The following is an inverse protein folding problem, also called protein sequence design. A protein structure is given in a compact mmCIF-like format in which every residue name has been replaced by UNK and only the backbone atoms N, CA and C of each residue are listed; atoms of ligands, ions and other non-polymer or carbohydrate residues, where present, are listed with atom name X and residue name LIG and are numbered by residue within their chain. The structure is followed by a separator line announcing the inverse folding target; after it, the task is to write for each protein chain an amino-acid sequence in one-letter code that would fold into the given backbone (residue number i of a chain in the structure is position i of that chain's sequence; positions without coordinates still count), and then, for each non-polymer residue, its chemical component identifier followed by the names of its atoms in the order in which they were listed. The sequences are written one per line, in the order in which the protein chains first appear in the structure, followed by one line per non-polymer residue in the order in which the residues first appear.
data_IF_520493532114
#
_entry.id   IF_520493532114
#
_cell.length_a   1.000
_cell.length_b   1.000
_cell.length_c   1.000
_cell.angle_alpha   90.00
_cell.angle_beta   90.00
_cell.angle_gamma   90.00
#
_symmetry.space_group_name_H-M   'P 1'
#
loop_
_entity.id
_entity.type
_entity.pdbx_description
1 polymer ?
#
# COMPACT_ATOMS: atom_id res chain seq x y z
N UNK A 1 -11.83 7.91 30.79
CA UNK A 1 -11.82 7.17 29.65
C UNK A 1 -10.54 6.91 28.90
N UNK A 2 -9.87 5.84 28.49
CA UNK A 2 -8.31 6.06 27.57
C UNK A 2 -9.59 6.06 26.52
N UNK A 3 -9.58 6.67 25.46
CA UNK A 3 -9.82 6.61 24.58
C UNK A 3 -8.52 5.75 23.67
N UNK A 4 -8.82 4.85 23.30
CA UNK A 4 -8.02 3.81 22.00
C UNK A 4 -7.87 4.20 20.82
N UNK A 5 -6.74 4.32 19.90
CA UNK A 5 -7.13 5.12 18.94
C UNK A 5 -7.85 4.10 17.76
N UNK A 6 -8.57 4.35 16.87
CA UNK A 6 -9.70 3.21 16.06
C UNK A 6 -8.70 2.70 15.36
N UNK A 7 -8.88 1.59 14.41
CA UNK A 7 -8.01 0.55 13.71
C UNK A 7 -7.72 1.65 12.40
N UNK A 8 -8.59 2.03 12.48
CA UNK A 8 -8.06 3.61 11.12
C UNK A 8 -7.15 4.59 11.36
N UNK A 9 -7.23 5.28 12.90
CA UNK A 9 -6.20 6.06 13.68
C UNK A 9 -5.00 4.93 13.56
N UNK A 10 -4.56 3.86 13.82
CA UNK A 10 -3.82 3.17 14.00
C UNK A 10 -2.97 2.97 12.46
N UNK A 11 -3.85 2.41 11.72
CA UNK A 11 -3.44 2.33 10.14
C UNK A 11 -2.55 3.81 9.87
N UNK A 12 -3.53 5.21 9.75
CA UNK A 12 -2.80 6.34 9.60
C UNK A 12 -1.58 6.42 10.20
N UNK A 13 -1.32 6.23 11.27
CA UNK A 13 -0.15 6.31 12.10
C UNK A 13 0.96 5.22 11.58
N UNK A 14 0.72 4.18 11.23
CA UNK A 14 1.72 3.41 10.14
C UNK A 14 2.30 4.22 9.19
N UNK A 15 1.20 4.65 8.29
CA UNK A 15 1.24 5.00 7.18
C UNK A 15 2.40 6.22 7.30
N UNK A 16 2.24 7.40 8.38
CA UNK A 16 3.23 8.57 8.54
C UNK A 16 4.32 7.71 8.98
N UNK A 17 4.43 6.87 9.90
CA UNK A 17 6.11 6.20 10.36
C UNK A 17 6.62 5.43 9.63
N UNK A 18 6.18 5.47 8.29
CA UNK A 18 6.60 4.69 7.53
C UNK A 18 7.09 5.82 6.07
N UNK A 19 6.37 6.83 6.02
CA UNK A 19 7.10 8.30 5.63
C UNK A 19 8.40 8.60 6.04
N UNK A 20 8.11 8.64 7.59
CA UNK A 20 9.26 9.40 8.92
C UNK A 20 10.59 8.72 8.13
N UNK A 21 10.37 7.14 8.26
CA UNK A 21 11.85 6.50 7.60
C UNK A 21 11.97 6.51 6.30
N UNK A 22 11.28 6.88 5.54
CA UNK A 22 11.44 6.55 3.99
C UNK A 22 10.75 8.11 3.05
N UNK A 23 11.55 9.60 3.33
CA UNK A 23 10.40 10.87 2.99
C UNK A 23 9.89 10.52 1.70
N UNK A 24 10.94 9.56 1.18
CA UNK A 24 10.82 9.69 -1.09
C UNK A 24 9.07 8.91 -0.95
N UNK A 25 8.62 8.28 -0.30
CA UNK A 25 7.61 7.52 -0.02
C UNK A 25 6.48 7.95 -0.23
N UNK A 26 5.16 8.36 -1.39
CA UNK A 26 3.74 9.02 -1.33
C UNK A 26 2.82 8.31 -0.10
N UNK A 27 1.96 8.98 0.35
CA UNK A 27 0.98 8.39 1.36
C UNK A 27 0.25 7.10 1.30
N UNK A 28 0.74 6.84 -0.51
CA UNK A 28 -0.33 6.05 -1.40
C UNK A 28 0.58 4.78 -1.26
N UNK A 29 2.01 5.11 -1.38
CA UNK A 29 3.13 3.70 -1.63
C UNK A 29 3.18 3.42 -0.25
N UNK A 30 3.34 4.09 0.84
CA UNK A 30 3.91 4.04 2.14
C UNK A 30 2.26 3.27 2.99
N UNK A 31 1.10 3.51 2.28
CA UNK A 31 -0.20 2.70 2.55
C UNK A 31 -0.08 1.42 1.86
N UNK A 32 0.14 1.19 0.32
CA UNK A 32 0.44 -0.22 -0.22
C UNK A 32 1.61 -1.16 1.11
N UNK A 33 2.33 -0.27 1.03
CA UNK A 33 3.17 -0.96 2.41
C UNK A 33 2.97 -1.68 3.15
N UNK A 34 2.13 -0.89 4.23
CA UNK A 34 1.38 -1.26 5.36
C UNK A 34 0.45 -1.88 5.48
N UNK A 35 -0.46 -2.10 4.15
CA UNK A 35 -1.33 -2.18 3.96
C UNK A 35 -1.23 -4.12 3.70
N UNK A 36 0.23 -4.12 3.14
CA UNK A 36 0.11 -5.26 2.85
C UNK A 36 0.93 -6.41 3.88
N UNK A 37 2.14 -5.62 5.08
CA UNK A 37 2.71 -5.94 5.91
C UNK A 37 1.82 -5.99 7.36
N UNK A 38 0.45 -5.71 7.06
CA UNK A 38 -0.60 -5.87 7.83
C UNK A 38 -1.97 -7.19 7.61
N UNK A 39 -1.52 -7.45 6.36
CA UNK A 39 -2.45 -8.12 5.52
C UNK A 39 -3.64 -7.95 5.38
N UNK A 40 -3.68 -6.58 5.20
CA UNK A 40 -5.25 -5.78 4.96
C UNK A 40 -5.70 -6.20 3.20
N UNK A 41 -4.54 -5.53 2.65
CA UNK A 41 -4.70 -5.87 0.98
C UNK A 41 -3.07 -6.40 0.35
N UNK A 42 -2.83 -7.46 -0.56
CA UNK A 42 -2.33 -7.82 -1.53
C UNK A 42 -2.39 -7.54 -2.81
N UNK A 43 -3.62 -7.05 -3.33
CA UNK A 43 -3.86 -6.29 -4.59
C UNK A 43 -4.42 -5.00 -5.03
N UNK A 44 -4.34 -4.40 -5.73
CA UNK A 44 -4.40 -2.70 -6.65
C UNK A 44 -5.83 -2.55 -6.07
N UNK A 45 -6.87 -3.83 -6.42
CA UNK A 45 -8.08 -2.96 -6.08
C UNK A 45 -8.45 -3.54 -5.01
N UNK A 46 -8.67 -4.57 -4.05
CA UNK A 46 -8.76 -4.24 -2.90
C UNK A 46 -8.13 -3.28 -1.99
N UNK A 47 -7.20 -3.08 -2.07
CA UNK A 47 -6.50 -1.76 -1.43
C UNK A 47 -7.13 -0.40 -1.85
N UNK A 48 -7.68 -0.24 -3.00
CA UNK A 48 -8.05 0.97 -4.06
C UNK A 48 -10.32 0.78 -2.71
N UNK A 49 -10.34 0.07 -2.97
CA UNK A 49 -11.95 -0.32 -2.69
C UNK A 49 -12.27 0.70 -0.85
N UNK A 50 -10.83 -0.26 -0.65
CA UNK A 50 -10.79 -0.25 1.25
C UNK A 50 -10.46 0.91 1.40
N UNK A 51 -9.62 1.73 0.70
CA UNK A 51 -9.27 3.28 1.10
C UNK A 51 -10.08 4.08 0.33
N UNK A 52 -11.13 3.99 -0.13
CA UNK A 52 -12.45 4.93 -1.42
C UNK A 52 -10.91 5.77 -2.13
N UNK A 53 -9.54 5.03 -2.86
CA UNK A 53 -8.81 5.20 -3.63
C UNK A 53 -9.55 5.00 -4.96
N UNK A 54 -9.18 5.96 -5.90
CA UNK A 54 -9.40 6.21 -7.45
C UNK A 54 -8.52 4.34 -7.96
N UNK A 55 -8.60 3.44 -8.21
CA UNK A 55 -7.85 1.99 -9.14
C UNK A 55 -6.52 2.61 -9.68
N UNK A 56 -6.57 4.06 -10.72
CA UNK A 56 -5.81 4.26 -12.05
C UNK A 56 -4.36 5.12 -10.83
N UNK A 57 -5.03 5.53 -9.84
CA UNK A 57 -3.81 6.28 -9.12
C UNK A 57 -2.89 5.03 -8.13
N UNK A 58 -3.83 4.11 -7.88
CA UNK A 58 -2.99 2.97 -6.66
C UNK A 58 -2.06 2.69 -7.92
N UNK A 59 -2.76 2.25 -9.20
CA UNK A 59 -1.56 1.30 -10.07
C UNK A 59 -0.60 2.46 -10.58
N UNK A 60 -0.50 4.08 -11.06
CA UNK A 60 0.36 5.04 -10.70
C UNK A 60 1.86 4.73 -9.82
N UNK A 61 1.26 4.94 -8.26
CA UNK A 61 1.65 4.27 -7.19
C UNK A 61 2.72 3.44 -7.54
N UNK A 62 1.76 2.31 -7.34
CA UNK A 62 2.34 0.99 -7.50
C UNK A 62 3.26 0.69 -8.63
N UNK A 63 3.52 1.09 -10.04
CA UNK A 63 4.12 1.24 -11.21
C UNK A 63 5.32 2.17 -10.78
N UNK A 64 5.73 3.17 -10.14
CA UNK A 64 6.46 4.05 -9.57
C UNK A 64 7.28 3.43 -8.61
N UNK A 65 6.64 2.72 -7.89
CA UNK A 65 7.28 2.30 -6.48
C UNK A 65 8.25 0.96 -6.99
N UNK A 66 7.57 -0.33 -8.09
CA UNK A 66 8.49 -1.07 -7.89
C UNK A 66 9.59 -0.60 -9.64
N UNK A 67 9.91 0.31 -9.66
CA UNK A 67 10.55 0.98 -10.01
C UNK A 67 12.11 1.52 -9.39
N UNK A 68 11.31 2.23 -8.22
CA UNK A 68 12.15 2.64 -7.97
C UNK A 68 12.78 1.84 -6.00
N UNK A 69 12.35 0.99 -6.03
CA UNK A 69 12.86 -0.26 -4.78
C UNK A 69 12.50 -0.68 -4.50
N UNK A 70 13.41 -2.17 -4.01
CA UNK A 70 13.13 -3.70 -3.66
C UNK A 70 11.71 -3.53 -2.44
N UNK A 71 11.32 -3.07 -2.32
CA UNK A 71 9.98 -2.92 -1.60
C UNK A 71 8.86 -3.53 -1.75
N UNK A 72 8.75 -3.85 -2.69
CA UNK A 72 7.72 -4.82 -3.48
C UNK A 72 7.91 -5.78 -4.60
N UNK A 73 7.09 -6.90 -4.77
CA UNK A 73 7.60 -7.54 -5.64
C UNK A 73 5.96 -8.12 -6.56
N UNK A 74 5.90 -7.55 -7.68
CA UNK A 74 4.53 -8.05 -8.22
C UNK A 74 4.62 -9.43 -9.01
N UNK A 75 3.61 -9.94 -7.90
CA UNK A 75 3.27 -11.44 -8.13
C UNK A 75 2.59 -12.01 -9.45
N UNK A 76 1.81 -11.02 -9.78
CA UNK A 76 0.70 -11.28 -11.06
C UNK A 76 -0.06 -10.30 -11.87
N UNK A 77 -0.22 -9.97 -12.73
CA UNK A 77 -0.79 -8.54 -13.51
C UNK A 77 -2.38 -9.73 -13.76
N UNK A 78 -3.32 -9.36 -13.63
CA UNK A 78 -4.85 -9.25 -14.48
C UNK A 78 -4.78 -8.44 -15.66
N UNK A 79 -4.43 -8.79 -16.99
CA UNK A 79 -4.60 -8.07 -18.28
C UNK A 79 -6.23 -7.68 -18.25
N UNK A 80 -7.18 -8.72 -17.88
CA UNK A 80 -8.64 -7.88 -18.36
C UNK A 80 -9.22 -6.94 -17.04
N UNK A 81 -8.21 -6.90 -16.01
CA UNK A 81 -8.89 -6.43 -14.77
C UNK A 81 -8.15 -5.37 -14.33
N UNK A 82 -7.05 -4.85 -15.20
CA UNK A 82 -5.26 -4.78 -14.80
C UNK A 82 -5.03 -4.54 -12.62
N UNK A 83 -5.47 -5.46 -12.77
CA UNK A 83 -5.63 -6.05 -10.96
C UNK A 83 -4.03 -6.69 -11.23
N UNK A 84 -3.63 -5.98 -10.02
CA UNK A 84 -2.29 -6.21 -9.57
C UNK A 84 -2.14 -7.03 -8.21
N UNK A 85 -1.53 -7.71 -8.03
CA UNK A 85 -1.13 -8.64 -7.20
C UNK A 85 0.15 -8.21 -6.57
N UNK A 86 0.54 -8.12 -5.65
CA UNK A 86 1.85 -7.65 -4.73
C UNK A 86 2.10 -8.66 -3.32
N UNK A 87 3.31 -8.77 -3.10
CA UNK A 87 4.17 -9.09 -1.79
C UNK A 87 4.96 -8.13 -1.33
N UNK A 88 5.14 -8.14 -0.13
CA UNK A 88 6.80 -7.30 0.38
C UNK A 88 7.54 -8.58 -0.17
N UNK A 89 8.83 -7.27 -0.69
CA UNK A 89 10.00 -7.81 -0.90
C UNK A 89 10.49 -8.94 0.35
N UNK A 90 10.65 -9.95 0.27
CA UNK A 90 11.96 -10.16 1.38
C UNK A 90 12.97 -9.39 1.57
N UNK A 91 13.32 -9.46 2.72
CA UNK A 91 14.43 -8.33 2.76
C UNK A 91 15.96 -9.54 3.05
#
# INVERSE_FOLDING_TARGET
MRNEPSGADRFLGLVASAQDRDSELTSIQAGLLVAAELGIAFDSRTFARMLGIAHALVLRELSALTVRDDKLEIVRRDPRTMRVHYRLAAL
#
